data_IF_003379671808
#
_entry.id   IF_003379671808
#
_cell.length_a   1.000
_cell.length_b   1.000
_cell.length_c   1.000
_cell.angle_alpha   90.00
_cell.angle_beta   90.00
_cell.angle_gamma   90.00
#
_symmetry.space_group_name_H-M   'P 1'
#
loop_
_entity.id
_entity.type
_entity.pdbx_description
1 polymer ?
#
# COMPACT_ATOMS: atom_id res chain seq x y z
N UNK A 1 22.89 -12.77 -0.28
CA UNK A 1 21.62 -12.54 -1.25
C UNK A 1 21.24 -11.20 -0.26
N UNK A 2 20.69 -10.43 -0.84
CA UNK A 2 20.15 -9.03 -0.31
C UNK A 2 18.43 -9.06 -0.37
N UNK A 3 18.03 -8.45 0.69
CA UNK A 3 16.98 -8.61 1.13
C UNK A 3 16.64 -6.98 1.53
N UNK A 4 15.35 -6.43 0.68
CA UNK A 4 15.09 -4.85 1.24
C UNK A 4 13.46 -4.85 1.06
N UNK A 5 13.24 -4.51 2.78
CA UNK A 5 11.68 -4.47 2.83
C UNK A 5 11.47 -2.87 3.00
N UNK A 6 10.27 -3.33 2.69
CA UNK A 6 9.46 -1.36 2.78
C UNK A 6 8.02 -1.53 3.25
N UNK A 7 7.82 -1.18 4.74
CA UNK A 7 6.07 -0.45 5.27
C UNK A 7 6.05 1.09 5.08
N UNK A 8 4.98 1.14 4.62
CA UNK A 8 3.96 2.65 4.95
C UNK A 8 2.97 2.36 5.30
N UNK A 9 2.04 3.62 5.50
CA UNK A 9 0.79 4.19 5.98
C UNK A 9 -0.29 4.80 4.99
N UNK A 10 -1.00 4.10 4.56
CA UNK A 10 -1.88 4.40 3.44
C UNK A 10 -2.90 4.74 3.72
N UNK A 11 -3.67 5.98 3.85
CA UNK A 11 -5.27 6.32 3.84
C UNK A 11 -5.86 5.28 2.68
N UNK A 12 -6.76 4.79 3.39
CA UNK A 12 -7.56 4.21 2.19
C UNK A 12 -8.42 5.71 1.56
N UNK A 13 -8.60 5.31 -0.22
CA UNK A 13 -8.99 6.46 -0.65
C UNK A 13 -10.32 5.43 -2.15
N UNK A 14 -11.64 6.11 -1.95
CA UNK A 14 -12.62 5.09 -2.44
C UNK A 14 -12.23 5.67 -4.02
N UNK A 15 -12.46 4.48 -4.98
CA UNK A 15 -12.26 4.37 -6.80
C UNK A 15 -13.22 3.79 -6.79
N UNK A 16 -13.04 3.86 -7.84
CA UNK A 16 -13.85 3.16 -9.68
C UNK A 16 -12.70 2.17 -10.01
N UNK A 17 -13.45 1.36 -11.24
CA UNK A 17 -12.34 0.81 -12.11
C UNK A 17 -12.07 1.69 -13.41
N UNK A 18 -12.62 2.97 -13.51
CA UNK A 18 -12.13 4.01 -14.52
C UNK A 18 -10.94 4.91 -13.78
N UNK A 19 -11.10 5.11 -12.18
CA UNK A 19 -9.84 5.54 -11.89
C UNK A 19 -8.56 5.17 -11.96
N UNK A 20 -8.66 3.53 -12.02
CA UNK A 20 -7.30 2.82 -12.21
C UNK A 20 -6.94 2.24 -13.70
N UNK A 21 -7.62 1.97 -14.61
CA UNK A 21 -7.42 1.58 -15.76
C UNK A 21 -8.52 2.79 -16.44
N UNK A 22 -8.25 4.00 -16.91
CA UNK A 22 -9.04 4.34 -17.47
C UNK A 22 -9.12 4.28 -18.89
N UNK A 23 -9.91 4.39 -19.89
CA UNK A 23 -10.29 3.72 -20.90
C UNK A 23 -9.72 4.86 -22.14
N UNK A 24 -10.08 5.97 -21.82
CA UNK A 24 -9.69 7.20 -22.68
C UNK A 24 -9.05 7.99 -22.21
N UNK A 25 -8.41 9.37 -22.51
CA UNK A 25 -8.10 10.62 -22.47
C UNK A 25 -8.57 10.93 -20.68
N UNK A 26 -10.09 11.30 -21.39
CA UNK A 26 -10.90 12.53 -20.52
C UNK A 26 -11.19 11.52 -19.30
N UNK A 27 -11.38 10.11 -18.94
CA UNK A 27 -11.27 9.67 -18.09
C UNK A 27 -10.14 9.62 -17.41
N UNK A 28 -9.04 9.58 -17.94
CA UNK A 28 -7.64 9.73 -17.34
C UNK A 28 -7.78 11.14 -16.80
N UNK A 29 -8.20 12.11 -17.69
CA UNK A 29 -8.05 13.59 -16.51
C UNK A 29 -8.44 13.91 -15.47
N UNK A 30 -9.94 13.42 -15.46
CA UNK A 30 -11.32 13.30 -14.42
C UNK A 30 -10.72 11.94 -13.36
N UNK A 31 -9.53 10.74 -13.05
CA UNK A 31 -9.10 10.10 -12.17
C UNK A 31 -9.21 10.71 -11.25
N UNK A 32 -9.73 9.85 -10.09
CA UNK A 32 -9.19 10.79 -8.70
C UNK A 32 -8.16 9.93 -7.95
N UNK A 33 -7.17 11.05 -7.36
CA UNK A 33 -6.00 10.68 -6.56
C UNK A 33 -5.82 9.49 -5.56
N UNK A 34 -5.13 8.78 -5.96
CA UNK A 34 -4.77 7.12 -5.37
C UNK A 34 -4.44 7.81 -4.02
N UNK A 35 -4.25 6.23 -3.03
CA UNK A 35 -3.93 6.42 -1.81
C UNK A 35 -2.21 6.82 -1.67
N UNK A 36 -1.91 7.90 -0.86
CA UNK A 36 -0.79 8.36 -0.35
C UNK A 36 -0.19 7.88 0.29
N UNK A 37 1.18 7.14 0.16
CA UNK A 37 2.03 6.63 0.99
C UNK A 37 2.80 7.77 1.80
N UNK A 38 2.70 7.45 3.03
CA UNK A 38 3.03 8.40 4.28
C UNK A 38 4.42 7.30 5.38
N UNK A 39 4.78 7.86 6.56
CA UNK A 39 5.24 7.24 7.25
C UNK A 39 6.39 6.09 6.64
N UNK A 40 6.90 6.11 5.32
CA UNK A 40 8.01 5.29 4.62
C UNK A 40 8.98 4.82 5.41
N UNK A 41 9.26 3.92 6.16
CA UNK A 41 10.56 3.32 6.33
C UNK A 41 10.88 1.89 5.42
N UNK A 42 12.13 2.15 5.18
CA UNK A 42 13.03 1.22 4.64
C UNK A 42 13.75 0.08 5.46
N UNK A 43 14.17 -0.89 5.22
CA UNK A 43 15.12 -2.09 5.78
C UNK A 43 15.87 -2.12 4.54
N UNK A 44 17.57 -2.79 4.90
CA UNK A 44 17.93 -3.51 3.84
C UNK A 44 18.87 -4.42 4.28
N UNK A 45 19.41 -5.56 4.16
CA UNK A 45 20.35 -6.41 4.48
C UNK A 45 20.84 -7.29 3.59
N UNK A 46 22.32 -7.50 3.85
CA UNK A 46 23.13 -8.66 3.14
C UNK A 46 22.91 -9.82 4.02
N UNK A 47 23.05 -9.81 5.64
CA UNK A 47 23.54 -10.62 6.36
C UNK A 47 22.03 -11.79 6.44
N UNK A 48 20.96 -10.78 6.50
CA UNK A 48 19.33 -11.51 7.00
C UNK A 48 18.96 -12.03 5.87
N UNK A 49 18.14 -13.19 6.01
CA UNK A 49 17.42 -13.37 4.91
C UNK A 49 16.16 -13.20 4.99
N UNK A 50 14.93 -13.61 4.04
CA UNK A 50 13.67 -12.86 3.89
C UNK A 50 12.73 -13.19 4.79
N UNK A 51 12.83 -14.47 5.61
CA UNK A 51 11.88 -14.89 6.95
C UNK A 51 12.29 -13.78 7.81
N UNK A 52 13.08 -13.36 8.06
CA UNK A 52 13.68 -12.67 9.49
C UNK A 52 13.13 -11.10 9.01
N UNK A 53 13.18 -10.79 7.99
CA UNK A 53 12.76 -9.43 7.16
C UNK A 53 12.00 -9.32 6.86
N UNK A 54 10.87 -10.29 6.95
CA UNK A 54 9.70 -9.99 6.53
C UNK A 54 8.86 -10.42 7.79
N UNK A 55 9.48 -10.98 8.88
CA UNK A 55 8.98 -10.96 10.31
C UNK A 55 9.02 -9.79 10.89
N UNK A 56 10.00 -8.86 10.66
CA UNK A 56 10.28 -7.45 11.06
C UNK A 56 9.54 -6.50 10.22
N UNK A 57 9.40 -7.09 9.60
CA UNK A 57 8.01 -5.74 8.61
C UNK A 57 7.10 -5.72 9.08
N UNK A 58 6.34 -7.10 9.02
CA UNK A 58 5.18 -7.02 10.01
C UNK A 58 4.96 -7.10 10.81
N UNK A 59 5.75 -7.01 12.29
CA UNK A 59 6.03 -6.36 13.64
C UNK A 59 6.36 -5.05 13.12
N UNK A 60 7.09 -3.87 12.87
CA UNK A 60 6.76 -2.73 12.04
C UNK A 60 5.38 -2.70 11.90
N UNK A 61 4.50 -3.07 11.49
CA UNK A 61 2.99 -2.70 10.89
C UNK A 61 1.74 -3.27 11.71
N UNK A 62 2.31 -4.31 12.64
CA UNK A 62 1.93 -4.43 13.90
C UNK A 62 1.82 -2.93 14.86
N UNK A 63 2.71 -2.87 14.93
CA UNK A 63 2.90 -1.37 15.60
C UNK A 63 2.21 0.11 15.32
N UNK A 64 2.45 0.03 14.33
CA UNK A 64 1.41 1.14 13.23
C UNK A 64 -0.05 0.91 13.26
N UNK A 65 -0.62 0.00 13.19
CA UNK A 65 -1.94 -0.23 13.42
C UNK A 65 -2.55 -1.45 14.07
N UNK A 66 -2.60 -1.39 15.41
CA UNK A 66 -2.91 -2.76 16.08
C UNK A 66 -4.08 -2.71 16.30
N UNK A 67 -5.05 -2.23 15.74
CA UNK A 67 -6.30 -2.33 15.35
C UNK A 67 -7.13 -2.87 14.36
N UNK A 68 -5.50 -3.23 13.37
CA UNK A 68 -6.28 -3.03 11.85
C UNK A 68 -7.17 -2.15 11.49
N UNK A 69 -7.34 -0.70 12.07
CA UNK A 69 -9.04 0.19 11.40
C UNK A 69 -8.37 0.64 10.52
N UNK A 70 -7.45 0.49 9.67
CA UNK A 70 -7.20 1.20 8.44
C UNK A 70 -8.02 0.65 7.31
N UNK A 71 -9.18 0.60 7.26
CA UNK A 71 -10.39 0.11 6.22
C UNK A 71 -9.77 -0.33 4.90
N UNK A 72 -10.01 -1.93 4.38
CA UNK A 72 -9.48 -2.26 3.03
C UNK A 72 -10.05 -1.47 2.23
N UNK A 73 -9.75 -0.94 0.81
CA UNK A 73 -9.64 -0.04 -0.12
C UNK A 73 -10.76 -1.18 -1.04
N UNK A 74 -11.85 -0.95 -1.12
CA UNK A 74 -12.74 -1.55 -1.63
C UNK A 74 -12.76 -1.26 -3.00
N UNK A 75 -12.91 -1.91 -3.95
CA UNK A 75 -13.42 -1.55 -5.49
C UNK A 75 -14.82 -1.66 -5.70
N UNK A 76 -15.39 -0.67 -5.61
CA UNK A 76 -16.76 -0.49 -5.71
C UNK A 76 -17.00 -0.47 -7.33
N UNK A 77 -17.52 -1.14 -8.16
CA UNK A 77 -18.20 -0.76 -9.30
C UNK A 77 -19.56 -1.29 -9.56
N UNK A 78 -20.26 -1.09 -10.71
CA UNK A 78 -21.42 -0.97 -10.93
C UNK A 78 -21.93 -2.74 -10.68
N UNK A 79 -22.98 -3.05 -9.81
CA UNK A 79 -23.34 -3.96 -10.14
C UNK A 79 -24.07 -4.40 -11.31
#
# INVERSE_FOLDING_TARGET
>A
MAVVTAVYDAAPAPRTAADILPADAAERAARRNGPRAHGRKVNASLEHGVAPMVTALFDQAEIRDPGHRTARTFLSGPR
#
